data_IF_744155257159
#
_entry.id   IF_744155257159
#
_cell.length_a   1.000
_cell.length_b   1.000
_cell.length_c   1.000
_cell.angle_alpha   90.00
_cell.angle_beta   90.00
_cell.angle_gamma   90.00
#
_symmetry.space_group_name_H-M   'P 1'
#
loop_
_entity.id
_entity.type
_entity.pdbx_description
1 polymer ?
#
# COMPACT_ATOMS: atom_id res chain seq x y z
N UNK A 1 -27.76 -11.77 20.90
CA UNK A 1 -26.98 -10.43 20.37
C UNK A 1 -25.69 -10.44 20.48
N UNK A 2 -24.78 -10.43 19.27
CA UNK A 2 -23.03 -9.98 19.39
C UNK A 2 -23.52 -8.05 19.53
N UNK A 3 -22.27 -7.65 20.42
CA UNK A 3 -22.59 -6.77 20.92
C UNK A 3 -21.74 -6.35 19.49
N UNK A 4 -22.04 -4.99 19.22
CA UNK A 4 -21.51 -4.39 18.09
C UNK A 4 -20.24 -3.71 18.62
N UNK A 5 -19.10 -4.35 18.10
CA UNK A 5 -17.60 -3.65 18.76
C UNK A 5 -17.67 -2.05 18.34
N UNK A 6 -17.49 -1.17 19.53
CA UNK A 6 -16.93 -0.02 19.15
C UNK A 6 -15.83 0.40 19.50
N UNK A 7 -14.58 1.17 18.53
CA UNK A 7 -13.67 1.53 19.08
C UNK A 7 -13.71 2.46 20.21
N UNK A 8 -12.39 2.85 20.90
CA UNK A 8 -12.43 3.11 22.00
C UNK A 8 -12.43 5.01 21.27
N UNK A 9 -12.90 6.08 21.84
CA UNK A 9 -12.32 7.49 21.54
C UNK A 9 -11.38 7.55 21.41
N UNK A 10 -10.78 8.34 20.47
CA UNK A 10 -9.67 9.38 20.45
C UNK A 10 -8.76 9.11 21.73
N UNK A 11 -7.39 8.72 21.47
CA UNK A 11 -6.67 8.48 23.10
C UNK A 11 -6.81 7.81 24.01
N UNK A 12 -8.25 7.36 23.90
CA UNK A 12 -8.82 6.06 24.51
C UNK A 12 -7.62 4.80 24.49
N UNK A 13 -8.14 4.15 25.91
CA UNK A 13 -7.40 2.89 26.22
C UNK A 13 -8.07 1.86 25.27
N UNK A 14 -7.37 1.23 24.72
CA UNK A 14 -7.95 -0.37 23.77
C UNK A 14 -8.10 -1.49 25.15
N UNK A 15 -9.33 -1.99 25.11
CA UNK A 15 -9.72 -3.12 26.05
C UNK A 15 -8.06 -4.12 26.32
N UNK A 16 -8.07 -4.60 27.48
CA UNK A 16 -7.12 -5.79 27.28
C UNK A 16 -7.67 -6.88 27.40
N UNK A 17 -8.00 -8.23 27.48
CA UNK A 17 -8.62 -9.69 27.49
C UNK A 17 -7.73 -10.51 27.95
N UNK A 18 -7.73 -11.38 28.31
CA UNK A 18 -6.79 -12.29 28.58
C UNK A 18 -6.49 -13.52 27.61
N UNK A 19 -6.09 -14.29 27.31
CA UNK A 19 -5.83 -15.08 26.25
C UNK A 19 -7.02 -16.30 26.20
N UNK A 20 -7.20 -16.98 27.33
CA UNK A 20 -8.17 -17.95 27.33
C UNK A 20 -9.87 -17.19 27.23
N UNK A 21 -9.89 -16.23 28.19
CA UNK A 21 -11.25 -15.36 28.20
C UNK A 21 -11.38 -15.28 26.58
N UNK A 22 -10.20 -15.14 25.86
CA UNK A 22 -10.76 -14.50 24.30
C UNK A 22 -10.88 -15.68 23.68
N UNK A 23 -10.73 -17.34 24.03
CA UNK A 23 -11.03 -18.19 23.43
C UNK A 23 -8.99 -18.36 22.56
N UNK A 24 -8.61 -18.21 23.27
CA UNK A 24 -6.92 -18.59 22.59
C UNK A 24 -6.64 -19.58 23.69
N UNK A 25 -5.82 -20.85 23.37
CA UNK A 25 -4.65 -21.51 23.73
C UNK A 25 -3.45 -20.56 24.34
N UNK A 26 -3.25 -19.98 25.73
CA UNK A 26 -2.30 -19.43 26.02
C UNK A 26 -0.96 -19.24 25.66
N UNK A 27 -0.67 -21.08 26.03
CA UNK A 27 0.80 -21.29 25.87
C UNK A 27 0.61 -21.51 24.14
N UNK A 28 -0.05 -21.60 23.23
CA UNK A 28 0.36 -21.90 21.61
C UNK A 28 0.19 -20.42 21.10
N UNK A 29 -0.23 -18.81 21.67
CA UNK A 29 -0.45 -17.55 21.35
C UNK A 29 0.84 -17.16 22.23
N UNK A 30 1.50 -17.48 23.41
CA UNK A 30 2.90 -17.10 23.68
C UNK A 30 4.26 -17.72 22.41
N UNK A 31 3.79 -18.94 22.67
CA UNK A 31 4.94 -20.02 21.08
C UNK A 31 4.87 -18.93 20.22
N UNK A 32 3.52 -18.21 19.71
CA UNK A 32 3.67 -17.81 18.07
C UNK A 32 3.84 -15.85 18.19
N UNK A 33 3.90 -15.30 19.84
CA UNK A 33 4.78 -14.22 19.84
C UNK A 33 6.13 -14.29 19.93
N UNK A 34 6.48 -15.51 20.62
CA UNK A 34 8.09 -15.94 20.38
C UNK A 34 8.86 -16.25 19.01
N UNK A 35 7.92 -17.34 18.41
CA UNK A 35 8.44 -17.33 16.80
C UNK A 35 8.36 -15.61 16.25
N UNK A 36 7.49 -15.09 16.55
CA UNK A 36 7.64 -13.87 15.75
C UNK A 36 8.71 -12.76 15.99
N UNK A 37 9.27 -12.84 17.58
CA UNK A 37 10.18 -12.14 17.85
C UNK A 37 11.74 -13.02 17.49
N UNK A 38 11.85 -14.09 17.11
CA UNK A 38 13.06 -14.69 17.02
C UNK A 38 12.78 -14.71 15.08
N UNK A 39 11.52 -14.18 14.97
CA UNK A 39 12.01 -14.15 13.09
C UNK A 39 11.66 -13.01 13.00
N UNK A 40 12.72 -11.80 12.66
CA UNK A 40 12.36 -10.75 12.46
C UNK A 40 12.84 -10.91 11.03
N UNK A 41 12.49 -9.51 10.07
CA UNK A 41 12.86 -9.68 8.73
C UNK A 41 14.35 -9.37 9.16
N UNK A 42 15.10 -9.86 7.98
CA UNK A 42 16.33 -10.11 8.38
C UNK A 42 17.00 -8.13 6.80
N UNK A 43 15.75 -7.50 7.11
CA UNK A 43 16.64 -6.30 6.85
C UNK A 43 17.58 -5.13 7.75
N UNK A 44 18.10 -4.43 7.15
CA UNK A 44 18.57 -3.68 7.53
C UNK A 44 17.47 -2.81 8.37
N UNK A 45 18.24 -1.99 9.56
CA UNK A 45 17.59 -1.50 10.64
C UNK A 45 17.23 0.00 9.62
N UNK A 46 18.84 0.72 8.88
CA UNK A 46 19.24 1.37 7.89
C UNK A 46 18.29 1.36 7.00
N UNK A 47 17.16 1.89 6.68
CA UNK A 47 16.30 1.04 5.98
C UNK A 47 16.64 2.06 4.11
N UNK A 48 17.32 3.23 4.29
CA UNK A 48 17.43 4.09 3.54
C UNK A 48 19.17 3.06 2.39
N UNK A 49 20.41 2.26 3.85
CA UNK A 49 21.23 1.69 3.13
C UNK A 49 20.69 0.63 2.35
N UNK A 50 19.61 0.17 2.75
CA UNK A 50 19.17 -1.23 2.72
C UNK A 50 18.31 -1.18 1.21
N UNK A 51 17.53 -0.05 1.20
CA UNK A 51 17.35 0.14 -0.41
C UNK A 51 18.70 0.61 -1.43
N UNK A 52 19.16 1.45 -1.04
CA UNK A 52 20.07 1.99 -2.19
C UNK A 52 21.36 0.46 -2.26
N UNK A 53 21.35 -0.26 -1.90
CA UNK A 53 22.00 -1.79 -2.58
C UNK A 53 21.51 -2.45 -3.58
N UNK A 54 20.18 -1.33 -4.11
CA UNK A 54 19.38 -2.64 -5.17
C UNK A 54 18.17 -3.53 -4.64
N UNK A 55 18.08 -3.29 -3.22
CA UNK A 55 16.74 -4.34 -2.96
C UNK A 55 15.62 -4.65 -4.24
N UNK A 56 14.82 -3.71 -4.37
CA UNK A 56 13.92 -3.68 -5.38
C UNK A 56 14.38 -3.45 -6.84
N UNK A 57 14.78 -2.11 -7.20
CA UNK A 57 15.57 -1.90 -7.87
C UNK A 57 17.01 -2.01 -8.42
N UNK A 58 18.01 -2.74 -9.65
CA UNK A 58 19.67 -2.36 -9.06
C UNK A 58 19.52 -0.64 -10.38
N UNK A 59 20.76 -0.41 -9.84
CA UNK A 59 21.28 0.67 -10.47
C UNK A 59 21.20 0.32 -12.02
N UNK A 60 20.66 1.89 -12.12
CA UNK A 60 20.53 3.19 -12.00
C UNK A 60 19.03 3.59 -11.56
N UNK A 61 18.27 2.54 -11.10
CA UNK A 61 17.09 3.03 -10.79
C UNK A 61 16.86 2.70 -9.26
N UNK A 62 17.79 2.64 -8.66
CA UNK A 62 17.67 2.21 -7.25
C UNK A 62 17.83 3.38 -6.22
N UNK A 63 17.56 4.69 -6.90
CA UNK A 63 17.37 6.64 -6.05
C UNK A 63 15.96 6.45 -5.91
N UNK A 64 16.24 6.91 -4.69
CA UNK A 64 15.06 7.18 -3.73
C UNK A 64 14.42 8.32 -3.49
N UNK A 65 12.69 8.91 -3.95
CA UNK A 65 12.54 9.88 -3.40
C UNK A 65 12.20 10.22 -2.22
N UNK A 66 11.99 11.18 -1.48
CA UNK A 66 11.44 11.87 0.04
C UNK A 66 12.50 10.96 1.50
N UNK A 67 11.86 11.57 2.14
CA UNK A 67 12.67 11.00 3.40
C UNK A 67 12.23 9.53 3.27
N UNK A 68 13.56 8.78 4.08
CA UNK A 68 13.73 7.48 4.36
C UNK A 68 13.59 7.80 5.98
N UNK A 69 12.89 6.77 6.73
CA UNK A 69 13.01 6.82 8.53
C UNK A 69 13.93 5.14 8.26
N UNK A 70 14.54 4.87 9.28
CA UNK A 70 14.88 3.70 9.90
C UNK A 70 13.66 2.64 10.39
N UNK A 71 13.74 1.81 10.46
CA UNK A 71 12.57 0.72 11.12
C UNK A 71 12.95 0.66 12.72
N UNK A 72 11.89 0.27 13.07
CA UNK A 72 11.62 -0.14 14.64
C UNK A 72 12.20 -1.68 14.50
N UNK A 73 11.88 -2.60 16.00
CA UNK A 73 12.66 -3.53 16.36
C UNK A 73 10.91 -4.59 16.03
N UNK A 74 10.91 -5.30 15.99
CA UNK A 74 9.85 -6.48 15.93
C UNK A 74 8.94 -6.07 16.88
N UNK A 75 7.72 -5.99 16.65
CA UNK A 75 6.23 -5.69 17.50
C UNK A 75 5.29 -5.79 16.35
N UNK A 76 4.24 -5.93 17.72
CA UNK A 76 2.75 -6.56 17.05
C UNK A 76 1.80 -6.63 18.11
N UNK A 77 0.59 -6.30 17.24
CA UNK A 77 -0.64 -6.76 17.93
C UNK A 77 -1.95 -7.46 17.37
N UNK A 78 -2.00 -8.79 18.53
CA UNK A 78 -3.24 -9.36 18.34
C UNK A 78 -4.25 -9.22 18.93
N UNK A 79 -5.65 -8.97 18.20
CA UNK A 79 -6.82 -8.88 18.74
C UNK A 79 -7.44 -9.36 18.11
N UNK A 80 -8.60 -9.87 19.23
CA UNK A 80 -10.06 -10.39 19.10
C UNK A 80 -11.25 -9.75 19.37
N UNK A 81 -12.40 -9.18 18.63
CA UNK A 81 -13.19 -8.69 19.12
C UNK A 81 -13.11 -7.58 19.16
N UNK A 82 -11.80 -6.41 18.49
CA UNK A 82 -11.99 -5.21 19.14
C UNK A 82 -11.11 -5.16 20.57
N UNK A 83 -10.63 -6.44 21.10
CA UNK A 83 -10.07 -6.32 22.17
C UNK A 83 -8.70 -6.89 22.14
N UNK A 84 -7.23 -5.97 22.88
CA UNK A 84 -5.96 -6.56 22.63
C UNK A 84 -5.96 -7.73 23.25
N UNK A 85 -5.50 -9.15 22.82
CA UNK A 85 -5.29 -10.29 23.67
C UNK A 85 -3.88 -10.23 23.79
N UNK A 86 -2.90 -10.17 22.96
CA UNK A 86 -1.26 -9.83 23.17
C UNK A 86 -0.83 -8.65 22.64
N UNK A 87 0.43 -8.15 22.79
CA UNK A 87 1.40 -7.49 22.32
C UNK A 87 2.46 -7.58 22.41
N UNK A 88 3.56 -7.09 22.07
CA UNK A 88 5.34 -7.30 21.96
C UNK A 88 5.62 -6.17 21.14
N UNK A 89 6.84 -5.87 21.73
CA UNK A 89 7.58 -4.80 21.01
C UNK A 89 6.91 -3.00 21.59
N UNK A 90 7.48 -2.08 20.97
CA UNK A 90 6.70 -0.83 20.68
C UNK A 90 6.09 -0.75 19.92
N UNK A 91 4.65 -1.10 20.07
CA UNK A 91 3.32 -1.01 19.15
C UNK A 91 2.76 0.46 18.87
N UNK A 92 3.87 1.75 19.31
CA UNK A 92 3.50 2.62 18.84
C UNK A 92 4.53 3.52 18.37
N UNK A 93 5.57 2.54 17.49
CA UNK A 93 7.05 3.18 17.03
C UNK A 93 5.75 3.05 15.13
N UNK A 94 6.77 4.25 14.60
CA UNK A 94 5.74 4.63 13.64
C UNK A 94 6.99 4.48 12.36
N UNK A 95 6.46 3.15 11.88
CA UNK A 95 7.59 2.98 10.54
C UNK A 95 7.45 2.91 9.41
N UNK A 96 7.67 2.58 8.24
CA UNK A 96 7.29 3.20 6.78
C UNK A 96 6.09 1.54 6.46
N UNK A 97 5.10 2.12 6.02
CA UNK A 97 4.52 1.14 5.67
C UNK A 97 4.34 0.30 4.40
N UNK A 98 5.37 1.26 3.85
CA UNK A 98 5.56 0.29 2.20
C UNK A 98 4.41 -0.16 1.25
N UNK A 99 4.25 -1.04 0.67
CA UNK A 99 2.55 -1.46 -0.37
C UNK A 99 1.36 -1.26 0.19
N UNK A 100 1.54 -0.99 1.63
CA UNK A 100 0.25 -0.87 2.34
C UNK A 100 -0.14 0.42 1.99
N UNK A 101 0.23 1.16 1.48
CA UNK A 101 0.01 2.77 1.27
C UNK A 101 -0.95 2.53 -0.62
N UNK A 102 -0.68 1.25 -1.20
CA UNK A 102 -1.56 0.77 -2.07
C UNK A 102 -3.04 0.77 -1.41
N UNK A 103 -3.34 0.11 0.09
CA UNK A 103 -4.56 0.28 0.19
C UNK A 103 -5.12 1.21 0.98
N UNK A 104 -4.43 2.43 0.78
CA UNK A 104 -5.09 3.76 1.21
C UNK A 104 -5.09 4.56 0.22
N UNK A 105 -4.81 4.18 -0.97
CA UNK A 105 -5.08 4.68 -2.20
C UNK A 105 -6.41 4.03 -2.61
N UNK A 106 -6.50 3.01 -2.35
CA UNK A 106 -7.96 1.97 -2.76
C UNK A 106 -8.93 2.44 -1.99
N UNK A 107 -8.78 3.48 -0.43
CA UNK A 107 -9.57 4.25 0.56
C UNK A 107 -9.57 5.09 -0.46
N UNK A 108 -9.21 5.61 -0.96
CA UNK A 108 -9.21 7.22 -1.56
C UNK A 108 -9.92 7.22 -2.51
N UNK A 109 -9.91 6.05 -2.99
CA UNK A 109 -10.48 5.68 -4.88
C UNK A 109 -11.74 5.81 -4.11
N UNK A 110 -12.32 5.08 -3.19
CA UNK A 110 -13.99 4.90 -2.66
C UNK A 110 -14.25 5.83 -2.37
N UNK A 111 -13.33 6.52 -1.24
CA UNK A 111 -13.61 8.26 -1.07
C UNK A 111 -14.33 9.04 -2.48
N UNK A 112 -13.35 9.24 -3.33
CA UNK A 112 -13.56 9.41 -4.59
C UNK A 112 -14.97 9.45 -5.25
N UNK A 113 -14.93 8.25 -5.25
CA UNK A 113 -16.44 7.49 -5.76
C UNK A 113 -17.82 8.36 -4.89
N UNK A 114 -17.51 7.95 -3.78
CA UNK A 114 -18.77 8.21 -2.98
C UNK A 114 -18.92 9.93 -2.90
N UNK A 115 -17.95 10.91 -3.05
CA UNK A 115 -18.18 12.08 -3.39
C UNK A 115 -18.06 12.71 -4.80
N UNK A 116 -18.46 11.36 -5.55
CA UNK A 116 -19.11 11.69 -7.22
C UNK A 116 -17.89 12.53 -7.97
N UNK A 117 -16.77 11.91 -7.48
CA UNK A 117 -15.74 12.81 -8.28
C UNK A 117 -15.08 11.43 -9.00
N UNK A 118 -15.27 10.32 -8.99
CA UNK A 118 -15.21 9.23 -9.54
C UNK A 118 -17.01 8.88 -10.23
N UNK A 119 -17.34 8.80 -11.05
CA UNK A 119 -18.54 8.75 -11.41
C UNK A 119 -19.34 7.07 -11.78
N UNK A 120 -17.85 6.64 -12.42
CA UNK A 120 -18.12 5.47 -13.23
C UNK A 120 -16.52 4.92 -12.99
N UNK A 121 -16.66 3.63 -12.64
CA UNK A 121 -15.14 3.07 -12.20
C UNK A 121 -14.73 2.66 -13.91
N UNK A 122 -15.72 2.36 -14.68
CA UNK A 122 -15.42 1.51 -16.19
C UNK A 122 -15.10 2.68 -17.50
N UNK A 123 -15.51 3.93 -16.48
CA UNK A 123 -14.96 5.08 -17.61
C UNK A 123 -13.86 5.44 -17.65
N UNK A 124 -12.33 5.83 -19.14
CA UNK A 124 -11.47 6.45 -19.42
C UNK A 124 -11.23 7.11 -18.51
N UNK A 125 -9.85 7.31 -17.31
CA UNK A 125 -9.49 8.25 -16.54
C UNK A 125 -9.27 9.68 -17.45
N UNK A 126 -8.52 9.36 -18.45
CA UNK A 126 -8.26 10.24 -19.22
C UNK A 126 -9.65 11.43 -19.82
N UNK A 127 -10.50 11.30 -19.28
CA UNK A 127 -12.23 11.98 -19.86
C UNK A 127 -12.10 12.98 -18.34
N UNK A 128 -11.63 12.53 -17.61
CA UNK A 128 -11.59 13.26 -16.18
C UNK A 128 -10.34 13.89 -15.43
N UNK A 129 -8.87 13.41 -15.94
CA UNK A 129 -7.69 13.87 -15.62
C UNK A 129 -7.04 14.27 -16.72
N UNK A 130 -7.04 15.47 -17.23
CA UNK A 130 -6.57 16.04 -18.45
C UNK A 130 -4.91 16.58 -17.80
N UNK A 131 -3.75 15.64 -17.99
CA UNK A 131 -2.34 15.85 -17.76
C UNK A 131 -1.20 15.20 -18.27
N UNK A 132 -2.27 15.14 -19.74
CA UNK A 132 -1.45 14.03 -21.12
C UNK A 132 -0.63 12.49 -20.57
N UNK A 133 -1.09 11.81 -19.40
CA UNK A 133 -0.97 10.91 -18.79
C UNK A 133 -1.56 9.53 -19.42
N UNK A 134 -2.99 9.87 -19.97
CA UNK A 134 -3.77 9.19 -20.74
C UNK A 134 -3.92 9.95 -22.22
N UNK A 135 -2.61 10.38 -22.55
CA UNK A 135 -2.97 10.49 -23.82
C UNK A 135 -3.05 9.21 -24.82
N UNK A 136 -3.11 9.33 -25.93
CA UNK A 136 -3.15 8.26 -27.41
C UNK A 136 -4.29 7.12 -27.10
N UNK A 137 -4.05 6.14 -28.04
CA UNK A 137 -5.02 5.29 -28.47
C UNK A 137 -5.15 4.13 -27.12
N UNK A 138 -3.68 3.40 -26.43
CA UNK A 138 -3.67 2.49 -25.55
C UNK A 138 -3.89 3.16 -24.19
N UNK A 139 -3.10 4.10 -23.74
CA UNK A 139 -3.33 4.55 -22.23
C UNK A 139 -4.91 5.39 -22.58
N UNK A 140 -5.50 6.09 -23.35
CA UNK A 140 -6.85 6.61 -23.08
C UNK A 140 -7.69 5.69 -23.50
N UNK A 141 -7.66 3.90 -23.27
CA UNK A 141 -8.42 2.71 -23.07
C UNK A 141 -8.28 2.39 -21.17
N UNK A 142 -7.76 3.03 -20.87
CA UNK A 142 -7.16 2.81 -18.99
C UNK A 142 -8.66 3.40 -18.30
N UNK A 143 -9.40 2.23 -17.71
CA UNK A 143 -10.26 2.61 -16.53
C UNK A 143 -9.97 3.24 -15.43
N UNK A 144 -10.47 3.61 -14.12
CA UNK A 144 -9.62 3.73 -13.39
C UNK A 144 -10.01 2.47 -12.43
N UNK A 145 -10.80 0.95 -12.58
CA UNK A 145 -11.15 -0.20 -12.15
C UNK A 145 -9.67 -0.56 -12.69
N UNK A 146 -9.08 -0.62 -14.32
CA UNK A 146 -7.68 -0.92 -14.57
C UNK A 146 -6.58 -0.20 -13.82
N UNK A 147 -6.98 0.75 -13.11
CA UNK A 147 -5.86 1.17 -12.43
C UNK A 147 -5.68 0.29 -10.84
N UNK A 148 -6.95 0.64 -10.16
CA UNK A 148 -7.30 -0.23 -9.02
C UNK A 148 -7.07 -1.31 -8.69
N UNK A 149 -7.08 -2.34 -9.74
CA UNK A 149 -6.97 -3.77 -10.47
C UNK A 149 -5.64 -4.37 -10.60
N UNK A 150 -4.51 -3.02 -11.04
CA UNK A 150 -3.37 -3.59 -11.59
C UNK A 150 -3.47 -4.49 -12.60
N UNK A 151 -4.33 -3.77 -13.87
CA UNK A 151 -4.87 -4.32 -14.92
C UNK A 151 -4.29 -3.43 -15.99
N UNK A 152 -4.20 -2.02 -16.00
CA UNK A 152 -4.26 -0.73 -16.92
C UNK A 152 -2.91 -1.02 -17.71
N UNK A 153 -2.08 -1.65 -17.71
CA UNK A 153 -0.50 -1.27 -18.44
C UNK A 153 -0.41 -0.60 -19.03
N UNK A 154 -0.44 0.67 -18.27
CA UNK A 154 -0.28 1.99 -18.40
C UNK A 154 1.30 1.99 -18.98
N UNK A 155 1.83 2.76 -19.97
CA UNK A 155 2.83 3.07 -20.19
C UNK A 155 3.41 4.48 -20.64
N UNK A 156 4.59 4.30 -19.85
CA UNK A 156 5.23 6.12 -19.34
C UNK A 156 6.18 5.99 -18.44
N UNK A 157 6.32 6.87 -18.35
CA UNK A 157 7.91 7.92 -17.50
C UNK A 157 6.95 8.87 -16.24
N UNK A 158 7.22 8.31 -15.25
CA UNK A 158 6.75 9.09 -13.58
C UNK A 158 7.63 9.35 -12.88
N UNK A 159 7.67 10.54 -12.48
CA UNK A 159 9.20 10.88 -11.53
C UNK A 159 10.24 10.37 -11.97
N UNK A 160 10.57 10.39 -13.41
CA UNK A 160 12.27 9.89 -13.42
C UNK A 160 12.27 8.32 -14.13
N UNK A 161 11.03 7.76 -13.42
CA UNK A 161 10.98 5.92 -13.53
C UNK A 161 10.20 5.62 -14.49
N UNK A 162 10.57 4.90 -15.54
CA UNK A 162 9.34 4.28 -16.61
C UNK A 162 9.07 3.25 -15.87
N UNK A 163 7.44 3.15 -16.30
CA UNK A 163 6.84 1.56 -15.67
C UNK A 163 7.53 0.30 -16.26
N UNK A 164 8.23 0.27 -17.19
CA UNK A 164 9.27 -0.81 -17.85
C UNK A 164 9.87 -1.12 -16.80
N UNK A 165 10.53 -0.29 -15.85
CA UNK A 165 11.57 -1.10 -14.83
C UNK A 165 10.78 -2.21 -13.66
N UNK A 166 9.46 -2.05 -13.77
CA UNK A 166 8.28 -3.30 -13.21
C UNK A 166 7.61 -4.42 -13.87
N UNK A 167 8.05 -3.90 -15.40
CA UNK A 167 7.64 -5.02 -15.84
C UNK A 167 8.14 -6.47 -15.75
N UNK A 168 7.42 -7.58 -15.68
CA UNK A 168 7.38 -9.13 -15.37
C UNK A 168 8.14 -8.96 -13.90
N UNK A 169 7.93 -8.27 -13.10
CA UNK A 169 8.17 -8.16 -11.63
C UNK A 169 7.63 -9.70 -11.45
N UNK A 170 8.34 -10.48 -10.47
CA UNK A 170 7.77 -11.74 -9.90
C UNK A 170 7.81 -11.41 -8.38
N UNK A 171 6.44 -11.43 -7.36
CA UNK A 171 6.28 -10.98 -6.09
C UNK A 171 6.99 -12.13 -5.61
N UNK A 172 6.84 -13.33 -6.09
CA UNK A 172 7.42 -14.62 -5.24
C UNK A 172 7.93 -15.85 -6.34
N UNK A 173 8.81 -16.24 -6.28
CA UNK A 173 9.80 -17.10 -6.84
C UNK A 173 8.69 -18.68 -6.77
N UNK A 174 7.72 -18.81 -5.82
CA UNK A 174 6.91 -20.02 -5.46
C UNK A 174 6.02 -19.96 -6.15
N UNK A 175 5.40 -18.74 -6.98
CA UNK A 175 3.72 -18.55 -6.64
C UNK A 175 3.96 -18.16 -8.02
N UNK A 176 4.69 -17.79 -8.67
CA UNK A 176 4.71 -17.38 -10.33
C UNK A 176 4.79 -18.23 -10.93
N UNK A 177 4.07 -18.67 -12.12
CA UNK A 177 4.10 -19.42 -13.11
C UNK A 177 5.09 -18.75 -13.89
N UNK A 178 6.49 -19.77 -13.84
CA UNK A 178 7.76 -19.31 -14.22
C UNK A 178 7.73 -18.88 -15.86
N UNK A 179 7.63 -16.99 -15.71
CA UNK A 179 8.17 -16.49 -16.89
C UNK A 179 9.88 -16.61 -16.85
N UNK A 180 10.18 -17.10 -17.85
CA UNK A 180 11.45 -16.97 -17.87
C UNK A 180 12.35 -15.18 -18.26
N UNK A 181 11.09 -14.62 -17.92
CA UNK A 181 11.68 -13.34 -18.19
C UNK A 181 12.12 -12.49 -16.99
N UNK A 182 12.98 -11.49 -17.14
CA UNK A 182 13.59 -10.63 -16.15
C UNK A 182 12.72 -9.76 -15.66
N UNK A 183 12.80 -9.54 -14.44
CA UNK A 183 12.23 -7.83 -14.12
C UNK A 183 12.93 -6.41 -15.07
N UNK A 184 12.04 -5.98 -15.68
CA UNK A 184 12.45 -4.74 -16.68
C UNK A 184 12.96 -5.06 -17.85
N UNK A 185 12.81 -6.52 -18.25
CA UNK A 185 12.89 -6.61 -20.07
C UNK A 185 11.49 -6.55 -20.22
N UNK A 186 11.92 -5.91 -21.28
CA UNK A 186 11.16 -5.25 -22.35
C UNK A 186 9.92 -5.73 -22.79
N UNK A 187 9.15 -5.98 -23.06
CA UNK A 187 7.62 -6.56 -23.34
C UNK A 187 6.59 -6.35 -24.24
N UNK A 188 5.73 -6.67 -25.13
CA UNK A 188 4.83 -5.88 -25.85
C UNK A 188 3.93 -6.02 -24.60
N UNK A 189 3.15 -4.59 -24.74
CA UNK A 189 2.06 -3.99 -23.54
C UNK A 189 0.85 -5.08 -24.55
N UNK A 190 0.10 -5.62 -23.25
CA UNK A 190 -1.06 -6.08 -23.30
C UNK A 190 -2.42 -5.23 -23.73
N UNK A 191 -3.47 -5.39 -23.96
CA UNK A 191 -4.72 -4.49 -23.79
C UNK A 191 -5.26 -3.98 -22.24
N UNK A 192 -5.14 -2.89 -22.22
CA UNK A 192 -5.56 -2.36 -20.56
C UNK A 192 -6.91 -3.66 -20.14
N UNK A 193 -7.02 -3.74 -18.88
CA UNK A 193 -7.50 -4.50 -18.57
C UNK A 193 -7.82 -6.66 -18.58
N UNK A 194 -6.79 -6.80 -19.44
CA UNK A 194 -6.35 -7.86 -20.05
C UNK A 194 -5.24 -8.94 -19.09
N UNK A 195 -4.63 -8.14 -18.22
CA UNK A 195 -3.25 -8.49 -17.94
C UNK A 195 -2.85 -8.13 -16.53
N UNK A 196 -2.96 -8.60 -15.65
CA UNK A 196 -2.21 -8.33 -13.88
C UNK A 196 -0.59 -8.16 -13.94
N UNK A 197 -0.43 -7.23 -13.42
CA UNK A 197 1.31 -7.17 -12.89
C UNK A 197 1.41 -6.10 -12.03
N UNK A 198 2.19 -6.29 -11.41
CA UNK A 198 2.28 -5.72 -9.60
C UNK A 198 3.95 -4.68 -10.36
N UNK A 199 2.87 -3.68 -10.35
CA UNK A 199 3.90 -2.29 -11.28
C UNK A 199 3.81 -0.72 -10.06
N UNK A 200 4.50 -0.79 -9.32
CA UNK A 200 4.80 0.17 -8.70
C UNK A 200 4.71 1.89 -9.62
N UNK A 201 5.19 1.59 -10.49
CA UNK A 201 5.07 3.16 -11.45
C UNK A 201 3.81 3.53 -11.90
N UNK A 202 2.92 2.29 -12.18
CA UNK A 202 1.73 2.57 -12.81
C UNK A 202 0.20 2.60 -11.35
N UNK A 203 0.78 2.26 -10.23
CA UNK A 203 0.38 2.33 -8.72
C UNK A 203 0.34 3.88 -8.87
N UNK A 204 1.94 4.66 -8.45
CA UNK A 204 2.06 5.80 -8.29
C UNK A 204 0.90 6.65 -10.10
N UNK A 205 1.13 6.32 -10.86
CA UNK A 205 0.09 7.06 -11.36
C UNK A 205 -1.47 6.56 -10.89
N UNK A 206 -1.85 5.76 -10.81
CA UNK A 206 -3.33 6.15 -10.27
C UNK A 206 -2.91 7.45 -8.65
N UNK A 207 -2.08 7.46 -7.77
CA UNK A 207 -2.14 8.38 -7.08
C UNK A 207 -2.12 9.26 -7.64
N UNK A 208 -1.55 10.17 -8.64
CA UNK A 208 -1.31 11.37 -9.27
C UNK A 208 -2.84 11.41 -9.91
N UNK A 209 -3.62 10.95 -10.46
CA UNK A 209 -4.82 10.52 -11.12
C UNK A 209 -5.26 10.88 -10.20
N UNK A 210 -5.46 10.11 -8.80
CA UNK A 210 -6.64 10.61 -7.44
C UNK A 210 -6.31 12.35 -6.65
N UNK A 211 -4.80 12.42 -7.36
CA UNK A 211 -4.66 13.67 -6.35
C UNK A 211 -4.83 14.84 -7.54
N UNK A 212 -5.04 14.83 -9.02
CA UNK A 212 -6.01 15.75 -9.86
C UNK A 212 -7.30 15.68 -9.77
N UNK A 213 -7.46 14.67 -9.21
CA UNK A 213 -9.52 14.86 -8.99
C UNK A 213 -10.08 15.00 -8.46
N UNK A 214 -9.24 14.92 -6.95
CA UNK A 214 -9.32 15.92 -5.47
C UNK A 214 -8.91 17.49 -5.56
N UNK A 215 -7.96 17.46 -6.30
CA UNK A 215 -7.45 18.89 -6.19
C UNK A 215 -6.62 19.21 -5.14
N UNK A 216 -6.34 18.84 -4.44
CA UNK A 216 -5.86 18.79 -3.03
C UNK A 216 -5.31 17.44 -2.63
N UNK A 217 -3.96 17.89 -1.57
CA UNK A 217 -2.96 16.55 -1.45
C UNK A 217 -3.83 15.19 -0.76
N UNK A 218 -3.26 14.22 -1.50
CA UNK A 218 -3.77 12.91 -0.61
C UNK A 218 -4.00 12.48 0.76
N UNK A 219 -2.38 13.23 1.68
CA UNK A 219 -2.45 12.96 2.62
C UNK A 219 -3.60 13.75 3.64
N UNK A 220 -3.57 15.39 3.14
CA UNK A 220 -4.98 15.89 3.62
C UNK A 220 -6.07 15.75 3.62
N UNK A 221 -6.69 14.80 2.41
CA UNK A 221 -7.77 13.87 2.25
C UNK A 221 -7.97 13.02 3.21
N UNK A 222 -6.76 11.95 3.57
CA UNK A 222 -6.59 11.02 3.99
C UNK A 222 -6.51 11.10 5.69
N UNK A 223 -6.07 12.00 6.26
CA UNK A 223 -6.18 12.88 7.43
C UNK A 223 -7.86 12.98 7.51
N UNK A 224 -8.27 13.77 6.94
CA UNK A 224 -9.87 14.56 7.49
C UNK A 224 -10.68 12.95 7.00
N UNK A 225 -10.56 12.82 5.84
CA UNK A 225 -11.65 11.47 5.50
C UNK A 225 -11.50 10.04 6.61
N UNK A 226 -10.55 9.78 6.82
CA UNK A 226 -9.59 8.24 7.56
C UNK A 226 -9.28 8.96 8.87
N UNK A 227 -8.14 8.79 8.90
CA UNK A 227 -7.64 9.15 9.92
C UNK A 227 -7.74 9.56 10.89
N UNK A 228 -8.42 11.22 11.02
CA UNK A 228 -9.32 12.19 11.79
C UNK A 228 -10.46 10.99 12.42
N UNK A 229 -11.43 10.18 12.04
CA UNK A 229 -12.59 9.98 12.00
C UNK A 229 -12.27 8.76 12.90
N UNK A 230 -11.07 8.02 12.81
CA UNK A 230 -10.89 6.23 13.41
C UNK A 230 -10.01 6.62 14.51
N UNK A 231 -9.70 8.44 15.02
CA UNK A 231 -8.87 8.31 16.08
C UNK A 231 -7.53 8.26 15.98
N UNK A 232 -6.98 8.09 15.10
CA UNK A 232 -5.51 7.44 14.72
C UNK A 232 -4.63 8.78 14.89
N UNK A 233 -3.24 8.51 15.74
CA UNK A 233 -2.33 9.67 16.28
C UNK A 233 -2.08 10.47 14.85
N UNK A 234 -1.51 11.89 15.49
CA UNK A 234 -1.40 12.86 14.66
C UNK A 234 0.53 12.39 14.12
N UNK A 235 0.82 11.20 14.56
CA UNK A 235 2.42 10.85 14.10
C UNK A 235 2.42 10.27 12.61
N UNK A 236 1.74 10.12 12.16
CA UNK A 236 1.80 9.60 10.59
C UNK A 236 2.17 10.76 9.76
N UNK A 237 3.01 10.35 8.77
CA UNK A 237 3.09 11.11 7.53
C UNK A 237 2.96 10.44 6.04
N UNK A 238 2.43 10.96 5.38
CA UNK A 238 2.94 10.82 3.73
C UNK A 238 3.62 11.65 3.06
N UNK A 239 5.14 10.75 2.47
CA UNK A 239 5.67 11.71 1.43
C UNK A 239 5.51 11.06 0.26
N UNK A 240 5.50 11.92 -0.89
CA UNK A 240 5.16 11.58 -2.37
C UNK A 240 5.68 12.50 -3.23
#
# INVERSE_FOLDING_TARGET
MSSKYVPPAAGGAWERVAPDAAGFDAGKLEAAVAFAEANESKWLRDVRTQLETGTFEPPPDNFLFGPVANRSGPNGLITRGGKIVASWGDTRAVDMTFSVAKSYLSILAGIAVADGLIRDLDEPVGRTVDDGGFAGPHNGAITWRHLLQQTSEWEGTLFGKADQIDRNRTLATEFAGATNMKKGEARPLRAPGSYWEYNDVRVNRLSLALLRRFGRALPEVFQERVMGPIGASGDWRWTG
#
